data_IF_142838757892
#
_entry.id   IF_142838757892
#
_cell.length_a   1.000
_cell.length_b   1.000
_cell.length_c   1.000
_cell.angle_alpha   90.00
_cell.angle_beta   90.00
_cell.angle_gamma   90.00
#
_symmetry.space_group_name_H-M   'P 1'
#
loop_
_entity.id
_entity.type
_entity.pdbx_description
1 polymer ?
#
# COMPACT_ATOMS: atom_id res chain seq x y z
N UNK A 1 14.16 -9.42 -0.53
CA UNK A 1 14.39 -8.21 -0.53
C UNK A 1 13.01 -7.34 -0.26
N UNK A 2 12.93 -6.55 0.85
CA UNK A 2 11.77 -5.91 0.86
C UNK A 2 11.26 -5.09 0.14
N UNK A 3 9.97 -4.84 -0.67
CA UNK A 3 9.57 -3.74 -1.17
C UNK A 3 8.69 -3.30 -0.56
N UNK A 4 8.50 -1.46 -0.59
CA UNK A 4 7.47 -1.03 -0.28
C UNK A 4 6.40 -0.83 -1.53
N UNK A 5 5.34 -0.96 -1.42
CA UNK A 5 4.01 -0.29 -2.44
C UNK A 5 3.23 0.52 -1.51
N UNK A 6 2.46 1.84 -2.98
CA UNK A 6 1.92 2.62 -3.20
C UNK A 6 0.59 1.83 -2.87
N UNK A 7 -0.57 2.23 -2.39
CA UNK A 7 -1.77 1.61 -2.88
C UNK A 7 -2.52 3.05 -2.41
N UNK A 8 -3.22 3.30 -3.66
CA UNK A 8 -4.28 4.81 -3.25
C UNK A 8 -5.40 4.73 -4.53
N UNK A 9 -6.41 5.73 -4.47
CA UNK A 9 -7.55 5.73 -4.45
C UNK A 9 -8.65 4.71 -3.71
N UNK A 10 -8.11 4.72 -1.97
CA UNK A 10 -8.66 3.63 -1.33
C UNK A 10 -10.26 4.84 -1.25
N UNK A 11 -10.98 3.78 -0.85
CA UNK A 11 -12.22 4.43 -0.08
C UNK A 11 -11.93 4.62 1.36
N UNK A 12 -12.43 6.05 2.07
CA UNK A 12 -12.64 6.30 3.30
C UNK A 12 -12.91 5.58 4.14
N UNK A 13 -13.46 4.18 3.95
CA UNK A 13 -14.25 3.17 4.84
C UNK A 13 -13.28 2.03 4.83
N UNK A 14 -12.32 1.50 3.78
CA UNK A 14 -11.33 0.90 3.68
C UNK A 14 -10.56 1.17 4.72
N UNK A 15 -10.34 -0.15 5.63
CA UNK A 15 -9.31 -0.41 6.48
C UNK A 15 -8.28 -1.04 6.52
N UNK A 16 -7.26 -0.67 7.40
CA UNK A 16 -6.05 -1.19 7.67
C UNK A 16 -5.84 -3.27 7.58
N UNK A 17 -6.90 -3.75 8.20
CA UNK A 17 -7.29 -5.27 7.84
C UNK A 17 -7.51 -5.73 6.24
N UNK A 18 -8.88 -4.66 6.00
CA UNK A 18 -9.15 -5.15 4.68
C UNK A 18 -7.88 -5.19 3.62
N UNK A 19 -6.80 -4.43 3.90
CA UNK A 19 -5.46 -4.18 2.91
C UNK A 19 -4.79 -5.07 3.05
N UNK A 20 -4.71 -6.03 4.29
CA UNK A 20 -3.95 -6.92 5.04
C UNK A 20 -4.51 -8.27 4.08
N UNK A 21 -5.55 -8.59 4.60
CA UNK A 21 -6.51 -9.54 3.98
C UNK A 21 -6.01 -10.27 2.56
N UNK A 22 -5.90 -8.55 1.56
CA UNK A 22 -6.17 -8.81 0.40
C UNK A 22 -4.80 -9.00 -0.24
N UNK A 23 -3.76 -8.11 0.39
CA UNK A 23 -2.30 -8.63 0.32
C UNK A 23 -1.58 -9.86 0.87
N UNK A 24 -2.76 -10.29 1.35
CA UNK A 24 -2.16 -11.98 2.34
C UNK A 24 -2.62 -12.89 1.20
N UNK A 25 -3.33 -12.60 0.40
CA UNK A 25 -3.54 -13.82 -0.73
C UNK A 25 -1.77 -13.74 -1.56
N UNK A 26 -1.56 -13.28 -1.77
CA UNK A 26 -0.27 -12.68 -2.79
C UNK A 26 0.51 -12.86 -1.76
N UNK A 27 0.99 -13.21 -1.26
CA UNK A 27 1.84 -13.24 0.13
C UNK A 27 1.81 -12.78 1.32
N UNK A 28 3.46 -12.63 1.95
CA UNK A 28 3.31 -12.22 3.42
C UNK A 28 3.65 -10.82 3.66
N UNK A 29 2.43 -10.18 4.34
CA UNK A 29 2.87 -8.69 3.94
C UNK A 29 3.33 -8.19 5.41
N UNK A 30 4.61 -7.39 5.65
CA UNK A 30 5.22 -7.27 6.78
C UNK A 30 4.92 -5.80 7.62
N UNK A 31 4.58 -5.24 6.68
CA UNK A 31 4.32 -4.40 7.50
C UNK A 31 3.32 -3.37 6.74
N UNK A 32 2.25 -2.88 7.15
CA UNK A 32 1.10 -1.86 6.44
C UNK A 32 0.94 -0.12 7.12
N UNK A 33 1.32 0.64 6.44
CA UNK A 33 0.90 1.97 7.19
C UNK A 33 -0.36 2.81 6.17
N UNK A 34 -1.46 2.37 6.11
CA UNK A 34 -2.72 3.54 5.89
C UNK A 34 -2.67 4.93 6.23
N UNK A 35 -2.87 6.09 5.46
CA UNK A 35 -2.98 7.24 5.81
C UNK A 35 -4.14 7.47 6.06
N UNK A 36 -4.62 7.84 7.68
CA UNK A 36 -6.32 7.93 7.72
C UNK A 36 -5.74 9.38 8.57
N UNK A 37 -7.18 9.96 8.19
CA UNK A 37 -6.87 11.16 9.46
C UNK A 37 -7.37 10.66 11.32
N UNK A 38 -6.64 11.51 11.57
CA UNK A 38 -7.08 10.77 12.72
C UNK A 38 -7.98 11.20 13.81
N UNK A 39 -8.52 12.75 12.89
CA UNK A 39 -9.83 12.96 13.96
C UNK A 39 -10.92 12.42 13.28
N UNK A 40 -11.21 12.38 12.31
CA UNK A 40 -12.43 11.76 11.36
C UNK A 40 -12.43 9.83 11.54
N UNK A 41 -11.46 9.50 11.61
CA UNK A 41 -10.92 8.27 11.63
C UNK A 41 -11.27 7.81 10.18
N UNK A 42 -11.15 8.52 9.07
CA UNK A 42 -11.28 8.47 7.42
C UNK A 42 -10.40 7.88 6.71
N UNK A 43 -10.14 6.94 5.86
CA UNK A 43 -8.68 6.82 5.07
C UNK A 43 -8.15 8.40 4.12
N UNK A 44 -7.58 9.05 4.27
CA UNK A 44 -7.12 9.87 3.42
C UNK A 44 -7.09 9.22 1.48
N UNK A 45 -7.15 8.54 1.16
CA UNK A 45 -7.41 7.65 0.24
C UNK A 45 -6.36 6.64 -0.25
N UNK A 46 -5.47 6.53 0.74
CA UNK A 46 -3.79 6.09 0.17
C UNK A 46 -2.94 5.14 1.64
N UNK A 47 -2.24 4.45 1.11
CA UNK A 47 -1.10 4.06 2.09
C UNK A 47 0.13 3.38 1.55
N UNK A 48 0.61 2.79 2.05
CA UNK A 48 1.92 1.90 1.57
C UNK A 48 1.96 0.51 2.87
N UNK A 49 1.77 -0.88 1.79
CA UNK A 49 2.42 -1.85 2.08
C UNK A 49 3.77 -2.87 1.56
N UNK A 50 3.82 -3.03 2.87
CA UNK A 50 5.84 -3.45 2.86
C UNK A 50 5.79 -5.23 2.84
N UNK A 51 5.77 -5.94 1.86
CA UNK A 51 6.29 -7.75 1.30
C UNK A 51 7.25 -8.02 0.66
N UNK A 52 7.76 -9.24 0.56
CA UNK A 52 8.82 -9.59 0.06
C UNK A 52 8.68 -9.40 -1.94
N UNK A 53 9.99 -9.31 -2.46
CA UNK A 53 10.03 -8.21 -3.74
C UNK A 53 9.63 -9.08 -4.52
N UNK A 54 9.35 -10.45 -4.87
CA UNK A 54 8.46 -11.19 -5.48
C UNK A 54 7.25 -11.37 -5.95
N UNK A 55 6.61 -11.16 -4.16
CA UNK A 55 5.62 -11.06 -3.41
C UNK A 55 4.51 -9.76 -4.28
N UNK A 56 5.34 -8.53 -3.93
CA UNK A 56 4.81 -7.30 -3.93
C UNK A 56 4.52 -7.01 -5.57
N UNK A 57 5.76 -7.72 -6.28
CA UNK A 57 5.34 -7.30 -8.09
C UNK A 57 4.16 -8.25 -8.05
N UNK A 58 3.68 -9.48 -7.99
CA UNK A 58 2.60 -10.29 -8.29
C UNK A 58 1.64 -9.61 -7.72
N UNK A 59 0.98 -8.76 -6.23
CA UNK A 59 0.52 -8.29 -5.89
C UNK A 59 -0.43 -6.84 -6.68
N UNK A 60 0.91 -6.26 -6.88
CA UNK A 60 0.97 -5.12 -7.76
C UNK A 60 0.02 -5.26 -9.12
N UNK A 61 0.68 -6.30 -10.29
CA UNK A 61 0.16 -6.68 -10.94
C UNK A 61 -1.56 -7.27 -11.41
N UNK A 62 -2.15 -7.73 -10.20
CA UNK A 62 -2.67 -8.42 -9.96
C UNK A 62 -4.39 -7.26 -9.03
N UNK A 63 -3.76 -6.85 -8.19
CA UNK A 63 -3.95 -5.83 -7.56
C UNK A 63 -4.31 -4.36 -8.34
N UNK A 64 -3.49 -3.68 -8.97
CA UNK A 64 -3.83 -2.54 -9.34
C UNK A 64 -4.78 -2.19 -10.66
N UNK A 65 -5.72 -1.51 -10.46
CA UNK A 65 -7.02 -1.32 -11.28
C UNK A 65 -8.28 -2.43 -10.79
N UNK A 66 -7.86 -2.84 -9.71
CA UNK A 66 -8.74 -4.14 -8.68
C UNK A 66 -10.02 -3.12 -7.98
N UNK A 67 -11.23 -3.70 -7.98
CA UNK A 67 -12.39 -2.67 -7.70
C UNK A 67 -12.53 -3.21 -5.60
N UNK A 68 -12.20 -2.35 -4.93
CA UNK A 68 -12.18 -2.20 -3.30
C UNK A 68 -12.98 -1.55 -3.06
N UNK A 69 -14.42 -1.84 -2.21
CA UNK A 69 -15.51 -1.06 -1.80
C UNK A 69 -15.88 0.09 -3.09
N UNK A 70 -16.35 -0.36 -3.97
CA UNK A 70 -16.55 -0.08 -5.73
C UNK A 70 -15.71 1.42 -6.05
N UNK A 71 -14.23 1.18 -5.46
CA UNK A 71 -13.34 2.32 -6.23
C UNK A 71 -12.40 1.18 -6.59
N UNK A 72 -11.63 1.74 -7.44
CA UNK A 72 -10.68 0.90 -8.50
C UNK A 72 -9.42 1.27 -8.02
N UNK A 73 -8.69 0.56 -6.93
CA UNK A 73 -7.48 0.95 -6.63
C UNK A 73 -6.06 0.57 -7.29
N UNK A 74 -5.21 1.72 -6.65
CA UNK A 74 -4.04 1.81 -7.60
C UNK A 74 -3.34 1.22 -6.70
N UNK A 75 -2.30 0.24 -7.33
CA UNK A 75 -1.06 -0.41 -6.66
C UNK A 75 0.06 -0.36 -7.34
N UNK A 76 1.20 0.46 -6.80
CA UNK A 76 2.25 0.70 -7.51
C UNK A 76 3.16 0.34 -6.77
N UNK A 77 4.38 0.04 -6.98
CA UNK A 77 5.90 0.06 -6.70
C UNK A 77 6.61 1.12 -5.55
N UNK A 78 6.35 1.17 -4.39
CA UNK A 78 7.15 2.64 -3.53
C UNK A 78 8.54 2.41 -3.94
N UNK A 79 9.17 2.60 -4.96
CA UNK A 79 10.46 2.63 -5.34
C UNK A 79 11.25 3.52 -4.38
N UNK A 80 11.79 2.76 -2.99
CA UNK A 80 12.76 3.72 -2.65
C UNK A 80 13.44 4.79 -3.08
N UNK A 81 13.18 5.89 -2.44
CA UNK A 81 14.04 6.84 -2.68
C UNK A 81 15.56 6.35 -2.29
N UNK A 82 16.43 6.18 -2.95
CA UNK A 82 18.30 5.48 -2.44
C UNK A 82 17.76 6.53 -1.56
N UNK A 83 18.14 6.48 -0.22
CA UNK A 83 18.87 7.57 1.09
C UNK A 83 19.92 7.95 0.36
N UNK A 84 20.28 8.38 -0.91
CA UNK A 84 20.99 9.35 -1.37
C UNK A 84 20.74 10.70 -1.99
N UNK A 85 20.52 11.43 -1.37
CA UNK A 85 20.77 12.99 -1.90
C UNK A 85 20.21 14.61 -0.64
N UNK A 86 21.54 14.65 0.52
CA UNK A 86 21.37 15.96 0.59
C UNK A 86 21.18 16.24 2.03
N UNK A 87 22.16 15.47 2.70
CA UNK A 87 22.34 16.97 3.69
C UNK A 87 21.76 17.28 5.05
N UNK A 88 21.94 16.79 6.15
CA UNK A 88 22.04 17.41 7.36
C UNK A 88 23.03 18.12 7.35
N UNK A 89 22.95 19.74 7.64
CA UNK A 89 23.72 20.92 7.98
C UNK A 89 22.23 21.87 8.05
#
# INVERSE_FOLDING_TARGET
MMRKMYVGNLAPETREAEVRDLFAQHGTVRSIKLASDVFTGRCRGFGFVEMEGHEARAAIAALNGAELNGRQIKVNEERPRDKRAGGRR
#
